data_IF_602015685340
#
_entry.id   IF_602015685340
#
_cell.length_a   1.000
_cell.length_b   1.000
_cell.length_c   1.000
_cell.angle_alpha   90.00
_cell.angle_beta   90.00
_cell.angle_gamma   90.00
#
_symmetry.space_group_name_H-M   'P 1'
#
loop_
_entity.id
_entity.type
_entity.pdbx_description
1 polymer ?
#
# COMPACT_ATOMS: atom_id res chain seq x y z
N UNK A 1 0.70 13.17 -22.71
CA UNK A 1 0.59 12.12 -23.65
C UNK A 1 0.45 10.89 -22.85
N UNK A 2 -0.72 10.03 -22.46
CA UNK A 2 -1.05 8.64 -21.42
C UNK A 2 -0.79 7.27 -22.74
N UNK A 3 0.33 6.92 -22.24
CA UNK A 3 0.64 5.82 -22.56
C UNK A 3 0.04 4.66 -22.13
N UNK A 4 -1.01 3.88 -22.62
CA UNK A 4 -1.66 3.01 -23.07
C UNK A 4 -1.45 1.88 -21.69
N UNK A 5 -1.07 1.48 -20.92
CA UNK A 5 -0.72 0.38 -19.91
C UNK A 5 -0.85 -0.88 -21.23
N UNK A 6 0.16 -1.72 -21.44
CA UNK A 6 -0.26 -2.79 -21.95
C UNK A 6 -0.34 -4.03 -21.41
N UNK A 7 -1.17 -4.41 -21.92
CA UNK A 7 -2.59 -5.88 -21.18
C UNK A 7 -2.43 -6.57 -22.21
N UNK A 8 -2.46 -7.56 -21.78
CA UNK A 8 -1.58 -9.21 -22.66
C UNK A 8 -3.32 -9.17 -23.11
N UNK A 9 -3.35 -10.15 -24.24
CA UNK A 9 -4.43 -10.29 -25.01
C UNK A 9 -5.91 -10.86 -24.22
N UNK A 10 -5.51 -11.89 -23.26
CA UNK A 10 -6.02 -12.38 -22.25
C UNK A 10 -6.54 -12.22 -20.84
N UNK A 11 -6.10 -10.40 -20.88
CA UNK A 11 -6.27 -9.69 -19.58
C UNK A 11 -7.44 -9.30 -19.91
N UNK A 12 -8.46 -9.90 -18.51
CA UNK A 12 -10.02 -9.18 -18.75
C UNK A 12 -9.98 -8.20 -16.98
N UNK A 13 -10.54 -7.48 -17.76
CA UNK A 13 -11.28 -6.66 -15.86
C UNK A 13 -12.41 -7.22 -15.56
N UNK A 14 -12.88 -8.32 -16.87
CA UNK A 14 -14.31 -8.98 -15.91
C UNK A 14 -13.99 -10.34 -15.22
N UNK A 15 -14.39 -10.39 -13.97
CA UNK A 15 -14.86 -10.91 -12.60
C UNK A 15 -15.71 -9.88 -11.76
N UNK A 16 -15.99 -10.94 -10.84
CA UNK A 16 -16.21 -10.24 -9.36
C UNK A 16 -14.61 -9.95 -8.71
N UNK A 17 -13.80 -9.06 -9.05
CA UNK A 17 -13.04 -7.97 -8.40
C UNK A 17 -13.90 -7.88 -6.91
N UNK A 18 -14.27 -9.09 -6.06
CA UNK A 18 -14.68 -8.09 -5.28
C UNK A 18 -13.85 -7.08 -4.85
N UNK A 19 -14.38 -6.32 -4.75
CA UNK A 19 -13.67 -5.29 -3.77
C UNK A 19 -13.10 -5.43 -2.54
N UNK A 20 -11.61 -5.98 -2.13
CA UNK A 20 -10.89 -6.59 -0.87
C UNK A 20 -11.31 -6.62 0.13
N UNK A 21 -12.61 -7.43 0.42
CA UNK A 21 -13.79 -7.36 1.67
C UNK A 21 -13.02 -7.25 2.67
N UNK A 22 -12.43 -5.91 3.14
CA UNK A 22 -11.29 -5.92 4.19
C UNK A 22 -12.94 -5.99 5.13
N UNK A 23 -12.55 -7.54 6.26
CA UNK A 23 -13.47 -8.12 6.96
C UNK A 23 -13.25 -7.10 7.77
N UNK A 24 -14.40 -6.44 8.64
CA UNK A 24 -14.21 -4.76 9.52
C UNK A 24 -13.29 -3.80 9.02
N UNK A 25 -13.22 -3.82 7.97
CA UNK A 25 -12.60 -2.71 7.28
C UNK A 25 -13.39 -1.22 7.22
N UNK A 26 -12.56 0.18 7.73
CA UNK A 26 -13.38 1.42 8.15
C UNK A 26 -13.60 2.23 6.15
N UNK A 27 -14.39 2.49 5.72
CA UNK A 27 -14.46 3.12 4.58
C UNK A 27 -13.54 4.14 4.51
N UNK A 28 -12.46 3.77 3.20
CA UNK A 28 -11.30 5.97 3.27
C UNK A 28 -12.81 6.79 3.50
N UNK A 29 -13.88 6.96 3.17
CA UNK A 29 -14.82 8.31 3.27
C UNK A 29 -15.11 8.28 4.96
N UNK A 30 -14.77 7.77 5.28
CA UNK A 30 -15.56 7.78 6.94
C UNK A 30 -14.35 8.24 7.55
N UNK A 31 -13.00 8.68 7.08
CA UNK A 31 -11.88 8.97 7.88
C UNK A 31 -12.24 10.19 8.30
N UNK A 32 -11.80 10.91 9.26
CA UNK A 32 -12.18 12.03 9.90
C UNK A 32 -11.11 13.24 8.97
N UNK A 33 -11.78 14.02 8.74
CA UNK A 33 -11.47 15.32 7.67
C UNK A 33 -9.62 16.10 8.47
N UNK A 34 -9.65 15.64 9.65
CA UNK A 34 -8.33 16.63 10.48
C UNK A 34 -7.23 15.46 9.81
N UNK A 35 -7.10 14.42 9.06
CA UNK A 35 -6.16 13.14 8.49
C UNK A 35 -5.97 14.06 6.95
N UNK A 36 -6.56 15.13 6.60
CA UNK A 36 -6.16 15.64 5.55
C UNK A 36 -5.04 16.36 5.14
N UNK A 37 -5.30 17.19 6.51
CA UNK A 37 -4.78 18.59 6.45
C UNK A 37 -2.51 18.23 6.84
N UNK A 38 -2.62 16.66 7.34
CA UNK A 38 -1.04 16.08 7.66
C UNK A 38 -0.38 16.82 8.67
N UNK A 39 -1.15 17.47 9.62
CA UNK A 39 -0.41 18.49 10.99
C UNK A 39 -0.24 17.57 12.05
N UNK A 40 -0.53 16.28 12.40
CA UNK A 40 -0.26 15.38 13.40
C UNK A 40 0.53 14.39 13.33
N UNK A 41 1.88 14.10 14.16
CA UNK A 41 2.99 13.20 14.03
C UNK A 41 2.21 12.43 14.35
N UNK A 42 3.00 10.84 13.63
CA UNK A 42 2.00 9.09 14.30
C UNK A 42 1.42 9.02 12.94
N UNK A 43 1.49 9.68 11.99
CA UNK A 43 0.42 9.20 11.15
C UNK A 43 1.55 8.93 9.86
N UNK A 44 1.66 7.18 9.62
CA UNK A 44 2.02 6.93 8.89
C UNK A 44 2.07 6.17 7.08
N UNK A 45 2.20 6.51 6.47
CA UNK A 45 2.70 6.00 4.96
C UNK A 45 2.96 4.67 4.67
N UNK A 46 2.57 3.47 4.61
CA UNK A 46 3.69 2.33 4.28
C UNK A 46 3.12 1.89 3.07
N UNK A 47 4.05 1.59 2.34
CA UNK A 47 4.36 1.17 1.03
C UNK A 47 5.46 -0.12 1.05
N UNK A 48 4.92 -1.67 -0.26
CA UNK A 48 5.62 -2.60 -0.47
C UNK A 48 6.27 -2.52 -1.58
N UNK A 49 8.01 -2.51 -1.54
CA UNK A 49 8.49 -2.30 -3.48
C UNK A 49 9.18 -3.78 -3.19
N UNK A 50 8.42 -4.59 -4.14
CA UNK A 50 9.34 -6.12 -4.47
C UNK A 50 10.41 -5.72 -5.55
N UNK A 51 10.89 -6.56 -5.02
CA UNK A 51 12.00 -6.60 -6.41
C UNK A 51 12.73 -8.01 -7.11
N UNK A 52 13.38 -8.03 -7.97
CA UNK A 52 13.74 -9.16 -8.99
C UNK A 52 14.56 -10.28 -7.39
N UNK A 53 14.43 -11.15 -7.76
CA UNK A 53 15.00 -12.58 -6.85
C UNK A 53 14.49 -12.78 -5.48
N UNK A 54 12.63 -12.30 -5.52
CA UNK A 54 12.25 -11.94 -4.37
C UNK A 54 12.60 -11.22 -3.09
N UNK A 55 12.89 -10.26 -3.47
CA UNK A 55 13.59 -9.00 -2.17
C UNK A 55 12.37 -8.33 -2.24
N UNK A 56 12.09 -7.68 -1.25
CA UNK A 56 11.17 -6.72 -0.24
C UNK A 56 11.81 -6.00 0.31
N UNK A 57 11.48 -4.85 0.42
CA UNK A 57 11.51 -3.61 1.49
C UNK A 57 10.22 -3.19 1.54
N UNK A 58 10.10 -2.78 2.85
CA UNK A 58 9.10 -1.94 3.51
C UNK A 58 8.80 -0.46 3.84
N UNK A 59 8.71 0.38 3.37
CA UNK A 59 8.38 1.98 3.67
C UNK A 59 7.96 2.65 4.73
N UNK A 60 8.35 3.15 4.94
CA UNK A 60 6.96 3.53 6.71
C UNK A 60 7.71 4.90 6.73
N UNK A 61 6.46 5.71 6.52
CA UNK A 61 6.51 7.43 6.30
C UNK A 61 5.77 8.44 7.01
N UNK A 62 6.13 9.02 8.10
CA UNK A 62 5.42 9.91 8.79
C UNK A 62 5.28 11.12 7.68
N UNK A 63 3.70 11.33 7.94
CA UNK A 63 2.81 12.24 6.67
C UNK A 63 3.64 13.69 7.20
N UNK A 64 3.67 13.54 8.32
CA UNK A 64 3.88 15.57 8.84
C UNK A 64 5.65 15.88 8.42
N UNK A 65 6.01 14.67 9.48
CA UNK A 65 7.56 15.05 9.39
C UNK A 65 8.60 14.66 8.63
N UNK A 66 8.11 13.61 7.57
CA UNK A 66 8.94 12.88 6.46
C UNK A 66 10.00 12.14 6.88
N UNK A 67 9.65 11.46 8.16
CA UNK A 67 10.58 11.03 9.12
C UNK A 67 10.40 9.48 8.48
N UNK A 68 11.37 8.42 7.77
CA UNK A 68 11.21 7.40 6.70
C UNK A 68 12.39 6.17 7.54
N UNK A 69 11.59 5.32 7.83
CA UNK A 69 11.89 3.88 8.32
C UNK A 69 11.85 2.80 7.08
N UNK A 70 13.35 2.46 6.56
CA UNK A 70 13.18 1.39 5.24
C UNK A 70 13.21 0.23 5.63
N UNK A 71 12.98 -1.18 6.40
CA UNK A 71 12.95 -2.11 6.18
C UNK A 71 12.96 -3.76 5.09
N UNK A 72 14.20 -4.46 4.98
CA UNK A 72 14.44 -5.04 4.68
C UNK A 72 13.65 -6.44 5.06
N UNK A 73 12.61 -7.22 4.42
CA UNK A 73 11.71 -8.20 4.73
C UNK A 73 12.23 -9.27 4.06
N UNK A 74 11.90 -10.16 4.99
CA UNK A 74 11.89 -11.85 4.39
C UNK A 74 11.03 -12.34 3.34
N UNK A 75 9.89 -12.03 3.08
CA UNK A 75 8.69 -12.18 2.42
C UNK A 75 7.35 -10.64 2.30
N UNK A 76 6.83 -11.36 1.20
CA UNK A 76 5.54 -10.26 1.53
C UNK A 76 4.08 -10.68 1.88
N UNK A 77 3.84 -12.04 2.44
CA UNK A 77 3.18 -12.47 3.07
C UNK A 77 2.97 -11.67 4.91
N UNK A 78 1.92 -11.54 5.45
CA UNK A 78 1.56 -11.22 6.29
C UNK A 78 2.84 -11.86 7.89
N UNK A 79 2.61 -12.76 7.66
CA UNK A 79 3.72 -13.23 8.54
C UNK A 79 4.96 -12.94 8.64
N UNK A 80 5.58 -12.65 7.27
CA UNK A 80 7.29 -12.08 7.23
C UNK A 80 7.26 -10.34 7.50
N UNK A 81 6.02 -10.10 7.44
CA UNK A 81 5.77 -8.28 7.61
C UNK A 81 6.07 -8.21 9.03
N UNK A 82 5.04 -9.16 10.10
CA UNK A 82 5.19 -9.26 11.50
C UNK A 82 5.80 -9.82 12.28
N UNK A 83 7.08 -10.11 11.55
CA UNK A 83 8.40 -10.37 12.03
C UNK A 83 9.31 -9.37 12.57
#
# INVERSE_FOLDING_TARGET
RSHSLRHGRRHTRKGERGTINIVNGTPIHERSRNIDNRRSLGHWEGDLVSGTKNSHIATLVDRKSRYTIILRLRGKDSVSVNQ
#
